data_IF_111937314431
#
_entry.id   IF_111937314431
#
_cell.length_a   1.000
_cell.length_b   1.000
_cell.length_c   1.000
_cell.angle_alpha   90.00
_cell.angle_beta   90.00
_cell.angle_gamma   90.00
#
_symmetry.space_group_name_H-M   'P 1'
#
loop_
_entity.id
_entity.type
_entity.pdbx_description
1 polymer ?
#
# COMPACT_ATOMS: atom_id res chain seq x y z
N UNK A 1 -8.87 4.08 14.44
CA UNK A 1 -9.65 3.96 14.01
C UNK A 1 -9.56 2.35 13.68
N UNK A 2 -10.64 1.44 14.29
CA UNK A 2 -10.02 -0.02 14.00
C UNK A 2 -11.55 -0.12 12.99
N UNK A 3 -11.33 -0.29 11.56
CA UNK A 3 -11.83 -0.28 10.49
C UNK A 3 -12.82 -0.74 10.55
N UNK A 4 -14.27 -0.47 10.71
CA UNK A 4 -15.77 -0.70 10.60
C UNK A 4 -15.81 -1.95 9.46
N UNK A 5 -14.84 -2.01 8.43
CA UNK A 5 -15.32 -3.50 7.81
C UNK A 5 -14.51 -5.37 8.78
N UNK A 6 -13.85 -4.82 9.48
CA UNK A 6 -13.29 -5.89 10.17
C UNK A 6 -14.35 -6.67 11.43
N UNK A 7 -15.34 -5.78 12.05
CA UNK A 7 -16.45 -6.44 12.87
C UNK A 7 -17.68 -6.68 12.28
N UNK A 8 -17.73 -6.04 11.09
CA UNK A 8 -18.71 -6.63 10.10
C UNK A 8 -18.46 -7.50 9.52
N UNK A 9 -17.07 -8.37 9.14
CA UNK A 9 -16.96 -9.63 9.18
C UNK A 9 -16.85 -10.54 10.37
N UNK A 10 -16.41 -10.55 10.77
CA UNK A 10 -16.77 -11.28 12.52
C UNK A 10 -18.10 -11.55 12.39
N UNK A 11 -19.12 -10.57 12.23
CA UNK A 11 -20.25 -10.50 12.93
C UNK A 11 -21.10 -11.40 11.64
N UNK A 12 -20.40 -11.29 10.42
CA UNK A 12 -20.79 -12.39 8.96
C UNK A 12 -20.33 -13.89 9.09
N UNK A 13 -19.31 -14.07 9.48
CA UNK A 13 -18.58 -15.63 9.83
C UNK A 13 -19.24 -15.74 10.83
N UNK A 14 -19.72 -14.94 12.45
CA UNK A 14 -20.18 -16.13 13.04
C UNK A 14 -22.17 -15.86 13.16
N UNK A 15 -22.57 -15.04 11.74
CA UNK A 15 -24.02 -15.63 11.84
C UNK A 15 -24.27 -17.02 9.82
N UNK A 16 -23.00 -17.61 10.30
CA UNK A 16 -22.98 -18.55 8.95
C UNK A 16 -23.09 -20.13 9.50
N UNK A 17 -23.74 -21.10 8.90
CA UNK A 17 -24.50 -22.33 9.07
C UNK A 17 -22.87 -23.02 8.95
N UNK A 18 -22.63 -24.37 9.79
CA UNK A 18 -21.86 -24.70 10.29
C UNK A 18 -21.45 -25.59 9.30
N UNK A 19 -22.42 -25.94 8.48
CA UNK A 19 -22.02 -26.74 7.60
C UNK A 19 -21.58 -25.88 6.67
N UNK A 20 -21.72 -24.88 6.29
CA UNK A 20 -20.69 -23.82 5.49
C UNK A 20 -19.70 -23.25 5.88
N UNK A 21 -19.05 -23.40 6.77
CA UNK A 21 -17.74 -22.77 7.61
C UNK A 21 -16.54 -23.45 6.86
N UNK A 22 -16.30 -24.76 6.69
CA UNK A 22 -15.39 -25.20 6.11
C UNK A 22 -15.18 -24.67 4.27
N UNK A 23 -15.97 -24.52 3.83
CA UNK A 23 -15.95 -23.91 2.49
C UNK A 23 -15.78 -22.54 2.82
N UNK A 24 -16.41 -21.82 3.61
CA UNK A 24 -15.76 -20.46 3.35
C UNK A 24 -14.73 -20.21 3.80
N UNK A 25 -14.13 -20.80 5.11
CA UNK A 25 -12.84 -21.00 5.33
C UNK A 25 -11.57 -21.51 4.73
N UNK A 26 -12.06 -21.81 3.46
CA UNK A 26 -10.82 -22.14 2.17
C UNK A 26 -10.95 -21.18 1.00
N UNK A 27 -12.12 -20.79 0.92
CA UNK A 27 -12.27 -19.70 0.53
C UNK A 27 -11.36 -18.37 0.95
N UNK A 28 -11.50 -18.05 1.89
CA UNK A 28 -10.47 -17.03 3.02
C UNK A 28 -9.11 -16.93 2.55
N UNK A 29 -8.92 -18.45 3.26
CA UNK A 29 -7.16 -18.87 2.98
C UNK A 29 -7.14 -18.73 1.40
N UNK A 30 -7.61 -18.99 0.33
CA UNK A 30 -7.11 -18.68 -1.00
C UNK A 30 -6.95 -17.14 -0.98
N UNK A 31 -7.78 -16.43 -0.45
CA UNK A 31 -7.55 -14.94 -0.81
C UNK A 31 -6.38 -14.16 -0.38
N UNK A 32 -6.25 -15.21 0.97
CA UNK A 32 -5.00 -14.24 1.88
C UNK A 32 -3.98 -14.72 0.74
N UNK A 33 -3.85 -15.72 0.32
CA UNK A 33 -2.40 -16.33 -0.29
C UNK A 33 -2.46 -15.52 -1.89
N UNK A 34 -3.73 -15.26 -2.77
CA UNK A 34 -3.73 -14.91 -3.51
C UNK A 34 -3.39 -12.78 -3.39
N UNK A 35 -3.54 -12.69 -2.15
CA UNK A 35 -2.80 -10.69 -2.11
C UNK A 35 -2.13 -10.58 -1.35
N UNK A 36 -1.37 -11.93 -1.08
CA UNK A 36 0.07 -11.61 -0.67
C UNK A 36 1.19 -11.89 -1.91
N UNK A 37 0.29 -12.71 -3.16
CA UNK A 37 1.22 -13.11 -4.21
C UNK A 37 1.09 -11.74 -4.98
N UNK A 38 0.13 -10.98 -5.36
CA UNK A 38 -0.29 -9.85 -5.66
C UNK A 38 0.85 -8.86 -5.48
N UNK A 39 0.79 -8.81 -4.26
CA UNK A 39 1.65 -7.90 -3.57
C UNK A 39 3.24 -8.20 -4.14
N UNK A 40 3.47 -9.45 -3.67
CA UNK A 40 5.07 -9.93 -4.31
C UNK A 40 5.30 -9.53 -5.59
N UNK A 41 4.37 -10.07 -6.37
CA UNK A 41 4.59 -9.91 -7.74
C UNK A 41 4.80 -8.70 -8.69
N UNK A 42 4.21 -7.23 -7.88
CA UNK A 42 4.15 -6.38 -8.03
C UNK A 42 5.56 -5.78 -7.89
N UNK A 43 5.71 -6.16 -6.15
CA UNK A 43 7.55 -5.82 -6.39
C UNK A 43 8.33 -6.56 -6.64
N UNK A 44 8.53 -7.63 -7.38
CA UNK A 44 9.53 -8.11 -8.13
C UNK A 44 9.26 -8.31 -10.15
N UNK A 45 8.38 -7.18 -10.06
CA UNK A 45 7.96 -7.12 -11.76
C UNK A 45 9.16 -6.44 -11.76
N UNK A 46 9.47 -6.75 -13.21
CA UNK A 46 10.16 -6.04 -14.24
C UNK A 46 9.45 -4.51 -14.30
N UNK A 47 10.01 -3.48 -13.91
CA UNK A 47 9.89 -2.25 -14.59
C UNK A 47 10.26 -2.15 -15.85
N UNK A 48 9.47 -2.50 -17.19
CA UNK A 48 10.71 -2.50 -18.35
C UNK A 48 10.52 -1.12 -18.59
N UNK A 49 10.68 -0.76 -19.85
CA UNK A 49 11.57 0.68 -20.15
C UNK A 49 10.05 1.60 -20.44
N UNK A 50 9.83 2.16 -18.79
CA UNK A 50 8.73 3.26 -18.99
C UNK A 50 8.70 4.76 -19.49
N UNK A 51 8.23 5.01 -20.17
CA UNK A 51 8.27 6.75 -21.18
C UNK A 51 8.76 7.46 -19.59
N UNK A 52 9.35 8.30 -19.95
CA UNK A 52 9.75 9.49 -18.85
C UNK A 52 8.31 10.08 -18.73
N UNK A 53 8.68 10.45 -16.98
CA UNK A 53 7.19 11.02 -16.29
C UNK A 53 6.86 12.78 -17.07
N UNK A 54 5.43 12.54 -17.85
CA UNK A 54 5.03 13.44 -17.85
C UNK A 54 4.96 14.65 -16.69
N UNK A 55 5.69 15.62 -16.50
CA UNK A 55 5.45 16.76 -15.76
C UNK A 55 4.65 17.68 -16.55
N UNK A 56 3.93 18.01 -17.16
CA UNK A 56 3.22 18.86 -17.89
C UNK A 56 3.85 19.55 -18.50
N UNK A 57 3.55 20.83 -19.62
CA UNK A 57 3.90 22.00 -20.28
C UNK A 57 4.93 22.74 -18.91
N UNK A 58 5.06 22.84 -17.81
CA UNK A 58 6.01 23.29 -16.63
C UNK A 58 6.60 22.66 -16.04
N UNK A 59 7.49 21.63 -16.73
CA UNK A 59 7.97 20.39 -16.14
C UNK A 59 7.76 20.40 -14.75
N UNK A 60 9.51 19.52 -13.99
CA UNK A 60 9.09 19.05 -12.98
C UNK A 60 9.37 20.61 -11.55
N UNK A 61 8.48 20.50 -11.02
CA UNK A 61 8.57 21.15 -9.81
C UNK A 61 9.96 21.92 -9.02
N UNK A 62 10.30 23.01 -9.14
CA UNK A 62 11.08 23.42 -7.83
C UNK A 62 11.43 22.89 -6.88
N UNK A 63 11.90 22.35 -6.70
CA UNK A 63 12.44 21.30 -5.71
C UNK A 63 13.16 22.62 -4.25
N UNK A 64 12.99 22.24 -3.51
CA UNK A 64 13.59 22.98 -1.93
C UNK A 64 14.94 23.21 -2.16
N UNK A 65 15.81 24.41 -1.43
CA UNK A 65 17.09 23.93 -1.01
C UNK A 65 17.40 22.93 0.13
N UNK A 66 17.91 21.99 -0.19
CA UNK A 66 18.14 20.77 1.30
C UNK A 66 19.77 21.12 1.53
N UNK A 67 20.59 20.99 2.53
CA UNK A 67 21.73 20.92 2.53
C UNK A 67 21.57 19.49 3.70
N UNK A 68 22.76 18.93 4.03
CA UNK A 68 22.44 17.87 4.83
C UNK A 68 23.62 17.78 6.03
N UNK A 69 23.23 17.65 7.38
CA UNK A 69 23.94 17.99 8.43
C UNK A 69 24.40 16.79 9.50
N UNK A 70 25.58 16.61 9.58
CA UNK A 70 25.84 15.48 10.26
C UNK A 70 25.52 15.57 11.79
N UNK A 71 24.92 14.37 12.10
CA UNK A 71 24.32 13.51 13.05
C UNK A 71 22.61 14.18 13.08
N UNK A 72 22.04 15.20 12.18
CA UNK A 72 20.54 15.64 12.02
C UNK A 72 20.35 14.78 10.76
N UNK A 73 21.22 14.57 9.70
CA UNK A 73 20.25 14.43 8.49
C UNK A 73 19.72 15.52 7.13
N UNK A 74 19.10 15.46 6.40
CA UNK A 74 18.50 16.44 5.69
C UNK A 74 17.81 17.38 6.06
N UNK A 75 18.25 19.06 6.25
CA UNK A 75 17.54 20.11 6.48
C UNK A 75 16.81 20.88 4.92
N UNK A 76 15.68 21.30 5.17
CA UNK A 76 15.09 22.31 4.22
C UNK A 76 15.71 23.50 4.62
N UNK A 77 15.93 24.27 3.92
CA UNK A 77 16.53 25.52 4.00
C UNK A 77 14.93 26.07 3.60
N UNK A 78 14.27 27.42 4.04
CA UNK A 78 13.81 28.24 4.23
C UNK A 78 11.75 27.09 4.46
N UNK A 79 12.57 26.06 5.22
CA UNK A 79 10.42 25.33 5.68
C UNK A 79 10.10 26.51 6.77
N UNK A 80 8.94 27.03 7.10
CA UNK A 80 8.33 26.84 8.44
C UNK A 80 8.52 25.82 9.45
N UNK A 81 9.69 27.04 10.45
CA UNK A 81 9.16 26.38 11.94
C UNK A 81 8.03 26.63 12.36
#
# INVERSE_FOLDING_TARGET
MVSVAKDELYRLIEALPEKETPVVKRFLEFLLIQSKNEDQAWLEAELGELPPYDWGPEGPPKGKPVRYETGIGLIIEGGKQ
#
